data_IF_105148555346
#
_entry.id   IF_105148555346
#
_cell.length_a   1.000
_cell.length_b   1.000
_cell.length_c   1.000
_cell.angle_alpha   90.00
_cell.angle_beta   90.00
_cell.angle_gamma   90.00
#
_symmetry.space_group_name_H-M   'P 1'
#
loop_
_entity.id
_entity.type
_entity.pdbx_description
1 polymer ?
#
# COMPACT_ATOMS: atom_id res chain seq x y z
N UNK A 1 -27.95 35.57 -4.04
CA UNK A 1 -27.21 35.45 -5.34
C UNK A 1 -28.10 35.22 -6.80
N UNK A 2 -28.13 35.68 -7.85
CA UNK A 2 -28.95 35.38 -9.33
C UNK A 2 -27.70 34.58 -9.87
N UNK A 3 -27.90 33.60 -10.10
CA UNK A 3 -27.10 32.22 -11.17
C UNK A 3 -26.88 32.70 -12.25
N UNK A 4 -25.32 33.41 -12.74
CA UNK A 4 -25.24 33.64 -13.83
C UNK A 4 -26.18 33.30 -15.00
N UNK A 5 -26.25 33.77 -15.80
CA UNK A 5 -27.04 33.68 -17.29
C UNK A 5 -27.02 32.30 -18.34
N UNK A 6 -25.74 32.33 -18.37
CA UNK A 6 -24.73 31.07 -19.07
C UNK A 6 -25.44 29.52 -18.19
N UNK A 7 -25.12 29.90 -17.02
CA UNK A 7 -25.95 28.52 -16.37
C UNK A 7 -27.09 28.50 -16.18
N UNK A 8 -27.75 28.97 -16.36
CA UNK A 8 -29.04 29.11 -16.19
C UNK A 8 -29.60 28.26 -17.66
N UNK A 9 -28.88 29.08 -18.39
CA UNK A 9 -29.57 28.47 -19.89
C UNK A 9 -28.76 27.08 -20.31
N UNK A 10 -27.67 26.62 -19.77
CA UNK A 10 -26.76 25.55 -19.93
C UNK A 10 -28.00 24.16 -19.16
N UNK A 11 -28.07 24.86 -17.66
CA UNK A 11 -29.02 23.68 -16.66
C UNK A 11 -30.06 23.41 -17.72
N UNK A 12 -31.05 24.35 -18.39
CA UNK A 12 -32.30 24.52 -18.68
C UNK A 12 -31.51 23.38 -20.35
N UNK A 13 -30.73 23.53 -20.85
CA UNK A 13 -30.29 22.85 -22.29
C UNK A 13 -30.31 21.00 -21.72
N UNK A 14 -29.55 21.29 -20.57
CA UNK A 14 -29.45 19.63 -20.03
C UNK A 14 -30.62 19.54 -19.42
N UNK A 15 -31.68 19.49 -19.03
CA UNK A 15 -33.00 19.67 -18.44
C UNK A 15 -33.61 19.11 -19.86
N UNK A 16 -33.55 20.28 -21.17
CA UNK A 16 -34.70 20.08 -21.81
C UNK A 16 -34.57 18.96 -23.15
N UNK A 17 -33.47 17.49 -22.34
CA UNK A 17 -33.31 16.62 -23.38
C UNK A 17 -34.02 15.68 -23.74
N UNK A 18 -35.58 15.66 -23.14
CA UNK A 18 -36.33 14.59 -23.20
C UNK A 18 -36.68 14.50 -24.70
N UNK A 19 -36.65 15.61 -25.52
CA UNK A 19 -37.30 15.14 -27.07
C UNK A 19 -36.39 14.32 -28.38
N UNK A 20 -35.30 14.02 -27.94
CA UNK A 20 -34.39 13.08 -28.94
C UNK A 20 -33.92 12.29 -28.28
N UNK A 21 -34.43 10.85 -28.07
CA UNK A 21 -33.97 9.55 -27.80
C UNK A 21 -32.61 9.43 -28.15
N UNK A 22 -31.88 9.60 -28.88
CA UNK A 22 -30.37 9.21 -29.47
C UNK A 22 -29.64 10.26 -28.79
N UNK A 23 -29.50 11.57 -28.02
CA UNK A 23 -29.45 12.28 -27.81
C UNK A 23 -29.19 11.87 -26.09
N UNK A 24 -30.28 11.75 -25.75
CA UNK A 24 -30.64 10.88 -24.20
C UNK A 24 -29.39 10.02 -24.03
N UNK A 25 -29.31 8.99 -24.63
CA UNK A 25 -28.70 7.44 -24.61
C UNK A 25 -27.65 7.70 -24.58
N UNK A 26 -26.97 8.47 -25.62
CA UNK A 26 -25.35 9.06 -25.76
C UNK A 26 -24.90 9.72 -24.41
N UNK A 27 -25.38 10.48 -24.43
CA UNK A 27 -25.12 11.27 -22.83
C UNK A 27 -25.10 10.82 -21.36
N UNK A 28 -26.18 9.38 -21.26
CA UNK A 28 -26.43 8.53 -20.41
C UNK A 28 -25.44 7.61 -20.32
N UNK A 29 -24.61 7.37 -21.26
CA UNK A 29 -23.55 6.52 -21.54
C UNK A 29 -22.18 7.37 -21.63
N UNK A 30 -22.33 8.53 -21.69
CA UNK A 30 -21.01 9.28 -21.52
C UNK A 30 -20.93 9.70 -19.61
N UNK A 31 -22.24 9.71 -18.89
CA UNK A 31 -21.97 10.27 -17.76
C UNK A 31 -21.57 8.81 -16.94
N UNK A 32 -22.09 7.75 -17.28
CA UNK A 32 -21.70 5.93 -16.65
C UNK A 32 -20.76 6.27 -17.17
N UNK A 33 -20.19 5.61 -18.09
CA UNK A 33 -18.81 5.87 -18.63
C UNK A 33 -17.90 6.76 -17.73
N UNK A 34 -18.31 8.14 -17.32
CA UNK A 34 -17.41 8.43 -16.32
C UNK A 34 -17.55 8.40 -14.96
N UNK A 35 -18.90 8.15 -14.69
CA UNK A 35 -19.09 7.26 -13.36
C UNK A 35 -18.10 5.87 -12.77
N UNK A 36 -18.07 4.97 -14.26
CA UNK A 36 -17.72 3.82 -13.81
C UNK A 36 -15.94 3.87 -13.74
N UNK A 37 -15.37 4.95 -14.62
CA UNK A 37 -14.05 4.96 -14.19
C UNK A 37 -13.71 5.82 -13.35
N UNK A 38 -14.10 6.44 -12.74
CA UNK A 38 -13.77 7.30 -11.07
C UNK A 38 -14.59 6.19 -10.59
N UNK A 39 -14.95 5.56 -10.25
CA UNK A 39 -15.40 4.41 -9.49
C UNK A 39 -14.45 3.51 -9.41
N UNK A 40 -13.89 2.39 -10.53
CA UNK A 40 -13.38 1.73 -10.53
C UNK A 40 -11.42 2.70 -10.38
N UNK A 41 -11.18 3.41 -10.47
CA UNK A 41 -9.78 4.60 -9.84
C UNK A 41 -9.95 4.42 -8.32
N UNK A 42 -11.19 5.14 -7.77
CA UNK A 42 -10.81 5.06 -6.24
C UNK A 42 -11.01 3.33 -5.59
N UNK A 43 -11.79 2.58 -5.87
CA UNK A 43 -11.23 0.92 -5.99
C UNK A 43 -9.84 0.79 -6.01
N UNK A 44 -9.19 1.28 -6.73
CA UNK A 44 -7.70 0.84 -7.11
C UNK A 44 -6.84 1.15 -6.56
N UNK A 45 -7.21 2.85 -6.51
CA UNK A 45 -6.10 3.54 -5.27
C UNK A 45 -6.28 3.50 -3.90
N UNK A 46 -7.40 2.88 -3.60
CA UNK A 46 -8.13 2.63 -1.83
C UNK A 46 -7.38 1.18 -2.21
N UNK A 47 -7.26 0.58 -2.94
CA UNK A 47 -6.58 -0.67 -2.65
C UNK A 47 -5.49 -0.90 -2.39
N UNK A 48 -4.54 0.02 -3.26
CA UNK A 48 -3.55 0.06 -2.99
C UNK A 48 -2.76 1.30 -1.67
N UNK A 49 -3.77 1.56 -1.21
CA UNK A 49 -3.33 2.55 0.04
C UNK A 49 -3.55 1.28 1.27
N UNK A 50 -4.27 0.33 1.02
CA UNK A 50 -4.46 -0.96 1.96
C UNK A 50 -3.25 -1.79 2.10
N UNK A 51 -2.84 -1.83 0.66
CA UNK A 51 -1.63 -2.99 0.71
C UNK A 51 -0.24 -2.42 1.34
N UNK A 52 -0.22 -0.31 1.32
CA UNK A 52 0.63 -0.13 1.69
C UNK A 52 0.32 0.30 3.35
N UNK A 53 -0.80 0.20 3.73
CA UNK A 53 -1.15 -0.15 5.61
C UNK A 53 -0.63 -1.00 6.24
N UNK A 54 -1.22 -2.47 5.22
CA UNK A 54 -0.79 -3.61 5.48
C UNK A 54 1.05 -3.81 5.80
N UNK A 55 1.47 -3.52 4.53
CA UNK A 55 2.96 -3.17 4.77
C UNK A 55 3.92 -2.69 5.86
N UNK A 56 2.99 -1.47 6.21
CA UNK A 56 3.90 -0.87 7.49
C UNK A 56 3.18 -1.39 8.64
N UNK A 57 1.75 -1.80 8.54
CA UNK A 57 1.22 -2.45 10.04
C UNK A 57 1.55 -3.95 10.47
N UNK A 58 1.90 -4.55 9.08
CA UNK A 58 2.75 -5.77 9.45
C UNK A 58 3.80 -6.38 9.62
N UNK A 59 4.55 -5.47 8.18
CA UNK A 59 5.81 -6.33 7.97
C UNK A 59 6.97 -5.34 8.72
N UNK A 60 6.77 -3.94 8.46
CA UNK A 60 7.49 -2.85 8.99
C UNK A 60 7.60 -2.99 10.89
N UNK A 61 6.17 -3.08 11.26
CA UNK A 61 6.06 -3.26 12.53
C UNK A 61 7.29 -4.13 13.07
N UNK A 62 6.98 -5.26 12.88
CA UNK A 62 7.52 -6.41 13.06
C UNK A 62 9.18 -6.79 12.34
N UNK A 63 9.78 -6.55 11.56
CA UNK A 63 11.04 -5.94 11.30
C UNK A 63 11.89 -4.80 11.35
N UNK A 64 13.03 -4.97 12.03
CA UNK A 64 13.91 -3.91 12.34
C UNK A 64 13.89 -2.56 11.12
N UNK A 65 13.66 -1.28 11.64
CA UNK A 65 13.57 -0.42 10.19
C UNK A 65 15.48 -0.13 9.62
N UNK A 66 16.04 -0.69 10.45
CA UNK A 66 17.44 -0.85 10.23
C UNK A 66 18.06 -1.75 11.19
N UNK A 67 19.39 -1.81 10.87
CA UNK A 67 21.07 -2.90 11.41
C UNK A 67 21.55 -1.96 11.07
N UNK A 68 22.93 -2.36 12.40
CA UNK A 68 24.34 -2.10 11.78
C UNK A 68 25.12 -3.26 12.25
N UNK A 69 25.82 -3.74 11.35
CA UNK A 69 26.65 -4.87 12.01
C UNK A 69 28.24 -4.62 11.59
N UNK A 70 29.27 -4.46 12.35
CA UNK A 70 30.58 -4.49 12.33
C UNK A 70 31.10 -5.39 11.18
N UNK A 71 32.12 -4.82 10.12
CA UNK A 71 32.56 -5.55 9.07
C UNK A 71 33.31 -6.49 9.64
N UNK A 72 34.25 -6.37 11.20
CA UNK A 72 35.05 -7.43 11.74
C UNK A 72 34.00 -8.07 12.83
N UNK A 73 33.29 -9.09 12.67
CA UNK A 73 32.53 -9.61 13.99
C UNK A 73 33.43 -10.86 14.73
N UNK A 74 32.70 -10.86 15.82
CA UNK A 74 31.49 -10.49 16.69
C UNK A 74 31.95 -8.77 16.92
N UNK A 75 30.86 -8.26 17.45
CA UNK A 75 30.40 -6.86 18.00
C UNK A 75 30.52 -6.91 19.53
N UNK A 76 31.81 -6.60 19.66
CA UNK A 76 32.49 -6.68 21.42
C UNK A 76 31.82 -5.19 22.14
N UNK A 77 32.41 -4.01 21.28
CA UNK A 77 31.65 -3.14 22.37
C UNK A 77 30.33 -2.05 21.91
N UNK A 78 29.41 -3.07 21.88
CA UNK A 78 28.13 -3.09 21.26
C UNK A 78 27.54 -1.77 22.20
N UNK A 79 28.05 -2.22 23.54
CA UNK A 79 26.70 -1.48 24.70
C UNK A 79 27.25 -0.17 24.15
N UNK A 80 28.34 0.08 24.32
CA UNK A 80 28.41 1.96 24.29
C UNK A 80 28.23 2.16 22.54
N UNK A 81 28.30 1.35 21.91
CA UNK A 81 27.37 1.93 20.53
C UNK A 81 26.31 2.34 20.73
N UNK A 82 25.52 0.89 21.47
CA UNK A 82 23.85 1.20 21.77
C UNK A 82 23.65 2.56 22.34
N UNK A 83 24.32 3.07 23.52
CA UNK A 83 23.77 3.99 23.79
C UNK A 83 24.55 5.70 23.04
N UNK A 84 25.44 5.46 22.40
CA UNK A 84 25.94 6.37 21.11
C UNK A 84 24.39 6.57 20.09
N UNK A 85 24.16 5.21 19.44
CA UNK A 85 23.10 4.93 18.46
C UNK A 85 21.45 5.57 19.30
N UNK A 86 21.29 5.12 20.48
CA UNK A 86 20.06 5.87 20.30
C UNK A 86 20.09 6.80 21.29
N UNK A 87 21.19 8.33 21.17
CA UNK A 87 21.34 9.29 21.49
C UNK A 87 21.12 10.71 19.72
N UNK A 88 21.27 9.36 18.42
CA UNK A 88 20.71 9.92 17.39
C UNK A 88 19.50 10.67 16.85
N UNK A 89 19.21 11.90 16.74
CA UNK A 89 17.48 12.59 16.41
C UNK A 89 16.96 11.30 15.19
N UNK A 90 15.77 11.14 15.71
CA UNK A 90 14.94 10.74 14.87
C UNK A 90 15.10 8.48 15.16
N UNK A 91 16.07 8.57 16.18
CA UNK A 91 16.09 6.91 16.48
C UNK A 91 14.77 6.83 17.23
N UNK A 92 14.43 6.03 17.36
CA UNK A 92 13.19 5.68 18.81
C UNK A 92 13.20 4.74 19.58
N UNK A 93 14.30 3.84 18.92
CA UNK A 93 14.85 2.62 20.13
C UNK A 93 16.01 1.71 19.09
N UNK A 94 16.62 1.10 19.97
CA UNK A 94 17.36 -0.03 19.18
C UNK A 94 17.67 -0.66 20.04
N UNK A 95 18.21 -1.90 19.70
CA UNK A 95 18.69 -3.27 20.69
C UNK A 95 19.43 -4.13 19.96
N UNK A 96 20.63 -4.72 20.54
CA UNK A 96 21.09 -5.89 20.05
C UNK A 96 20.88 -7.17 19.67
N UNK A 97 21.29 -7.77 18.61
CA UNK A 97 20.97 -8.90 18.29
C UNK A 97 21.95 -9.95 17.68
N UNK A 98 21.47 -11.06 17.73
CA UNK A 98 22.50 -12.15 17.23
C UNK A 98 21.65 -12.98 16.29
N UNK A 99 21.98 -12.94 14.71
CA UNK A 99 21.65 -13.97 14.05
C UNK A 99 22.47 -15.09 13.67
N UNK A 100 21.93 -16.29 13.64
CA UNK A 100 22.40 -17.70 13.09
C UNK A 100 20.90 -18.31 12.45
N UNK A 101 22.06 -19.23 11.53
CA UNK A 101 20.99 -20.26 10.98
C UNK A 101 21.32 -21.31 11.16
N UNK A 102 19.93 -22.39 11.90
CA UNK A 102 20.38 -24.05 12.48
C UNK A 102 19.37 -25.02 11.83
N UNK A 103 19.43 -26.16 11.94
CA UNK A 103 18.56 -26.97 11.88
C UNK A 103 17.94 -27.42 12.89
N UNK A 104 16.27 -26.96 12.51
CA UNK A 104 15.26 -27.67 13.67
C UNK A 104 14.58 -28.84 13.64
N UNK A 105 14.90 -29.66 14.22
CA UNK A 105 14.28 -31.46 14.53
C UNK A 105 13.24 -31.30 15.08
N UNK A 106 11.71 -31.99 15.13
CA UNK A 106 11.05 -32.68 15.59
C UNK A 106 10.77 -34.71 15.38
N UNK A 107 10.61 -35.27 16.01
CA UNK A 107 10.26 -36.58 15.32
C UNK A 107 11.25 -36.55 14.05
N UNK A 108 10.10 -36.69 13.21
CA UNK A 108 11.14 -37.06 11.64
C UNK A 108 11.05 -35.91 10.62
N UNK A 109 10.18 -34.57 11.08
CA UNK A 109 10.13 -33.31 10.24
C UNK A 109 11.61 -32.61 10.72
N UNK A 110 12.42 -32.09 10.03
CA UNK A 110 13.74 -31.27 9.48
C UNK A 110 13.04 -30.20 9.31
N UNK A 111 13.68 -28.77 9.27
CA UNK A 111 13.97 -27.10 8.89
C UNK A 111 14.77 -26.69 9.29
N UNK A 112 15.58 -26.41 8.10
CA UNK A 112 16.21 -24.89 8.27
C UNK A 112 15.51 -23.76 8.85
N UNK A 113 15.83 -23.03 9.53
CA UNK A 113 15.33 -21.59 10.58
C UNK A 113 16.37 -20.98 9.97
N UNK A 114 16.46 -19.34 10.06
CA UNK A 114 16.91 -18.35 10.71
C UNK A 114 16.55 -17.88 11.82
N UNK A 115 17.32 -18.13 13.03
CA UNK A 115 17.28 -17.88 14.79
C UNK A 115 17.77 -16.27 15.18
N UNK A 116 16.74 -15.88 15.52
CA UNK A 116 17.04 -14.40 16.06
C UNK A 116 17.28 -14.15 17.56
N UNK A 117 18.40 -14.27 18.50
CA UNK A 117 18.96 -14.03 20.37
C UNK A 117 18.42 -12.55 20.17
N UNK A 118 17.17 -12.25 21.05
CA UNK A 118 17.06 -11.06 21.47
C UNK A 118 16.52 -10.94 22.45
N UNK A 119 17.27 -9.58 23.32
CA UNK A 119 16.85 -9.10 24.73
C UNK A 119 15.55 -8.57 24.53
N UNK A 120 14.33 -9.80 25.22
CA UNK A 120 12.68 -9.42 25.50
C UNK A 120 12.44 -8.13 25.53
N UNK A 121 13.13 -7.51 26.63
CA UNK A 121 12.23 -6.13 27.08
C UNK A 121 12.98 -4.99 26.33
N UNK A 122 14.09 -5.06 25.48
CA UNK A 122 14.42 -4.52 24.44
C UNK A 122 13.81 -4.56 23.06
N UNK A 123 13.36 -5.45 22.85
CA UNK A 123 12.65 -5.85 21.39
C UNK A 123 11.46 -5.34 21.67
N UNK A 124 10.88 -5.78 22.98
CA UNK A 124 9.12 -5.01 22.93
C UNK A 124 9.28 -3.58 22.98
N UNK A 125 10.48 -3.14 22.95
CA UNK A 125 10.64 -1.36 22.37
C UNK A 125 10.89 -1.16 21.07
N UNK A 126 11.57 -2.18 20.76
CA UNK A 126 11.77 -2.25 19.14
C UNK A 126 11.01 -2.22 18.39
N UNK A 127 9.94 -3.30 18.07
CA UNK A 127 8.97 -3.72 17.24
C UNK A 127 7.58 -4.22 17.97
N UNK A 128 6.72 -4.97 17.20
CA UNK A 128 5.54 -5.27 17.64
C UNK A 128 5.91 -6.70 17.98
N UNK A 129 6.59 -7.66 17.19
CA UNK A 129 6.96 -8.99 17.55
C UNK A 129 6.24 -9.63 18.50
N UNK A 130 6.02 -8.93 19.76
CA UNK A 130 5.63 -9.37 21.01
C UNK A 130 4.12 -9.66 21.03
N UNK A 131 3.40 -8.64 20.11
CA UNK A 131 1.48 -8.50 20.16
C UNK A 131 1.77 -10.15 19.27
N UNK A 132 2.15 -10.45 18.18
CA UNK A 132 2.05 -11.75 17.49
C UNK A 132 2.21 -12.85 18.09
N UNK A 133 2.88 -12.85 19.39
CA UNK A 133 3.56 -14.41 19.71
C UNK A 133 1.87 -14.63 20.73
N UNK A 134 1.25 -15.98 20.09
CA UNK A 134 -0.14 -16.24 20.82
C UNK A 134 0.14 -16.20 22.36
N UNK A 135 -1.30 -16.91 22.97
CA UNK A 135 -1.36 -16.69 24.47
C UNK A 135 -0.35 -16.47 25.78
N UNK A 136 0.34 -14.86 25.16
CA UNK A 136 0.73 -13.83 26.03
C UNK A 136 2.31 -14.91 26.58
N UNK A 137 3.28 -15.44 25.68
CA UNK A 137 3.91 -16.47 25.90
C UNK A 137 4.88 -15.92 26.22
N UNK A 138 5.40 -14.50 25.37
CA UNK A 138 5.89 -13.59 25.74
C UNK A 138 6.64 -13.10 27.38
N UNK A 139 5.71 -12.65 28.12
CA UNK A 139 6.02 -12.38 29.36
C UNK A 139 6.71 -13.55 29.79
N UNK A 140 6.82 -15.11 29.62
CA UNK A 140 7.36 -16.05 30.27
C UNK A 140 8.54 -15.97 29.46
N UNK A 141 9.03 -15.80 28.24
CA UNK A 141 10.16 -16.03 27.41
C UNK A 141 11.79 -15.49 27.95
N UNK A 142 12.32 -16.09 28.56
CA UNK A 142 13.44 -15.11 29.77
C UNK A 142 14.73 -16.28 29.01
N UNK A 143 15.57 -15.57 29.47
CA UNK A 143 16.93 -16.40 29.24
C UNK A 143 17.20 -17.75 30.66
N UNK A 144 17.70 -18.40 30.18
CA UNK A 144 18.73 -19.70 30.91
C UNK A 144 17.19 -20.83 30.90
N UNK A 145 16.01 -20.55 30.34
CA UNK A 145 15.05 -22.04 30.20
C UNK A 145 14.93 -22.54 29.07
N UNK A 146 16.31 -22.78 28.50
CA UNK A 146 16.18 -23.15 27.04
C UNK A 146 14.80 -23.18 26.06
N UNK A 147 14.55 -21.91 25.81
CA UNK A 147 13.47 -21.64 25.37
C UNK A 147 13.47 -21.29 23.93
N UNK A 148 12.27 -21.23 23.15
CA UNK A 148 12.31 -21.03 21.91
C UNK A 148 10.99 -20.35 21.46
N UNK A 149 10.89 -19.55 20.61
CA UNK A 149 9.15 -19.16 20.26
C UNK A 149 9.56 -19.39 18.42
N UNK A 150 8.89 -20.00 17.95
CA UNK A 150 8.56 -20.59 16.61
C UNK A 150 7.80 -19.86 16.05
N UNK A 151 7.83 -19.49 14.44
CA UNK A 151 7.06 -18.96 13.27
C UNK A 151 6.51 -19.82 12.75
N UNK A 152 4.86 -19.83 13.00
CA UNK A 152 3.18 -20.79 13.01
C UNK A 152 3.70 -21.68 11.75
N UNK A 153 4.65 -21.34 10.25
CA UNK A 153 4.62 -21.85 9.32
C UNK A 153 5.35 -23.10 10.09
N UNK A 154 6.76 -22.76 10.74
CA UNK A 154 7.63 -23.38 11.09
C UNK A 154 6.93 -24.62 12.05
N UNK A 155 6.48 -24.44 13.07
CA UNK A 155 5.68 -25.04 13.94
C UNK A 155 4.34 -25.91 13.13
N UNK A 156 4.16 -25.62 12.74
CA UNK A 156 2.88 -26.40 11.62
C UNK A 156 3.54 -27.39 10.44
N UNK A 157 5.13 -27.31 10.57
CA UNK A 157 5.51 -27.97 9.44
C UNK A 157 6.58 -29.27 10.44
N UNK A 158 6.71 -29.12 11.90
CA UNK A 158 7.48 -30.21 12.64
C UNK A 158 6.02 -30.29 13.57
N UNK A 159 4.83 -30.51 13.38
CA UNK A 159 4.00 -30.85 13.71
C UNK A 159 3.67 -30.34 15.54
N UNK A 160 4.30 -29.24 16.03
CA UNK A 160 4.77 -29.05 17.46
C UNK A 160 3.74 -27.63 17.93
N UNK A 161 3.38 -27.79 19.60
CA UNK A 161 2.75 -27.00 19.91
C UNK A 161 3.66 -26.00 20.98
N UNK A 162 3.19 -25.10 21.82
CA UNK A 162 3.24 -25.26 22.64
C UNK A 162 3.59 -25.71 23.54
N UNK A 163 4.96 -26.18 24.50
CA UNK A 163 5.52 -26.47 25.35
C UNK A 163 5.80 -28.11 24.97
N UNK A 164 6.35 -28.05 23.87
CA UNK A 164 6.43 -29.37 22.84
C UNK A 164 8.36 -29.33 23.46
N UNK A 165 9.18 -30.02 23.09
CA UNK A 165 10.73 -30.19 22.68
C UNK A 165 11.19 -30.36 21.42
N UNK A 166 11.70 -29.12 21.10
CA UNK A 166 12.89 -29.56 19.74
C UNK A 166 14.56 -29.68 19.93
N UNK A 167 14.67 -30.24 19.09
CA UNK A 167 16.67 -30.29 18.77
C UNK A 167 16.46 -29.57 17.68
N UNK A 168 17.51 -28.29 18.15
CA UNK A 168 18.55 -27.49 17.41
C UNK A 168 19.20 -28.04 16.81
N UNK A 169 20.29 -28.18 15.77
CA UNK A 169 21.31 -28.52 15.27
C UNK A 169 22.02 -27.55 14.72
N UNK A 170 23.19 -26.86 15.46
CA UNK A 170 23.59 -25.10 15.07
C UNK A 170 25.44 -25.50 14.26
N UNK A 171 25.17 -25.16 13.08
CA UNK A 171 26.49 -25.51 12.23
C UNK A 171 27.84 -25.25 13.20
N UNK A 172 28.83 -25.72 13.39
CA UNK A 172 30.31 -24.86 13.92
C UNK A 172 30.92 -24.61 12.45
N UNK A 173 31.12 -23.40 12.94
CA UNK A 173 32.29 -23.07 11.60
C UNK A 173 33.43 -22.63 12.36
N UNK A 174 34.58 -24.02 12.49
CA UNK A 174 35.83 -23.24 13.11
C UNK A 174 36.13 -23.29 11.70
N UNK A 175 37.15 -21.79 12.07
CA UNK A 175 37.77 -21.59 10.63
C UNK A 175 39.21 -22.25 10.09
N UNK A 176 39.06 -23.78 10.46
CA UNK A 176 40.30 -24.48 10.60
C UNK A 176 39.37 -25.84 9.44
N UNK A 177 39.06 -26.15 8.30
CA UNK A 177 38.87 -27.14 7.64
C UNK A 177 38.87 -28.59 8.42
N UNK A 178 38.03 -28.35 9.79
CA UNK A 178 37.82 -30.09 10.16
C UNK A 178 36.19 -29.67 10.47
N UNK A 179 35.75 -30.59 9.84
CA UNK A 179 33.91 -30.67 9.98
C UNK A 179 34.13 -31.07 11.48
N UNK A 180 33.43 -30.19 12.21
CA UNK A 180 33.12 -30.11 13.87
C UNK A 180 31.80 -30.80 13.71
N UNK A 181 31.31 -31.87 14.54
CA UNK A 181 30.02 -32.13 14.77
C UNK A 181 29.17 -30.94 15.15
N UNK A 182 27.85 -30.68 14.54
CA UNK A 182 27.03 -29.34 14.85
C UNK A 182 26.72 -29.49 16.38
N UNK A 183 26.55 -28.07 16.81
CA UNK A 183 26.03 -28.26 17.87
C UNK A 183 24.79 -28.53 18.24
N UNK A 184 24.19 -29.77 19.27
CA UNK A 184 22.92 -30.08 19.41
C UNK A 184 22.66 -29.48 20.73
N UNK A 185 20.86 -28.50 20.86
CA UNK A 185 20.51 -27.79 21.89
C UNK A 185 18.73 -28.59 22.12
N UNK A 186 18.44 -29.13 23.17
CA UNK A 186 17.39 -29.11 23.28
C UNK A 186 16.34 -27.77 23.65
N UNK A 187 15.50 -27.77 23.08
CA UNK A 187 14.82 -26.47 23.17
C UNK A 187 13.28 -26.65 23.89
N UNK A 188 12.74 -26.27 24.52
CA UNK A 188 11.00 -25.85 24.45
C UNK A 188 10.00 -24.93 23.63
N UNK A 189 9.33 -25.30 22.90
CA UNK A 189 8.81 -23.79 22.15
C UNK A 189 7.94 -23.69 23.29
N UNK A 190 8.26 -22.37 23.91
CA UNK A 190 7.75 -21.62 24.92
C UNK A 190 6.40 -20.47 24.14
N UNK A 191 6.57 -20.24 22.81
CA UNK A 191 5.18 -19.71 21.93
C UNK A 191 5.56 -19.52 20.73
N UNK A 192 4.12 -19.48 20.22
CA UNK A 192 4.31 -19.72 18.15
C UNK A 192 4.01 -18.55 17.95
N UNK A 193 4.42 -17.58 16.96
CA UNK A 193 4.52 -16.06 16.74
C UNK A 193 3.87 -16.50 15.18
N UNK A 194 2.73 -15.52 15.17
CA UNK A 194 1.59 -15.71 13.86
C UNK A 194 1.67 -14.29 13.44
N UNK A 195 2.48 -14.27 12.17
CA UNK A 195 2.49 -12.85 11.74
C UNK A 195 1.80 -12.82 10.16
N UNK A 196 1.14 -14.45 9.81
CA UNK A 196 0.95 -14.74 8.59
C UNK A 196 1.81 -14.07 7.48
N UNK A 197 2.49 -14.82 6.83
CA UNK A 197 3.28 -14.71 5.90
C UNK A 197 4.65 -15.73 5.52
N UNK A 198 5.24 -15.47 4.95
CA UNK A 198 6.87 -16.12 4.40
C UNK A 198 7.54 -16.14 5.82
N UNK A 199 7.51 -15.24 6.36
CA UNK A 199 8.57 -14.78 7.51
C UNK A 199 8.49 -15.84 8.74
N UNK A 200 6.92 -17.08 9.07
CA UNK A 200 6.75 -17.75 9.84
C UNK A 200 6.92 -18.70 9.75
N UNK A 201 7.73 -19.32 8.19
CA UNK A 201 7.72 -20.13 7.92
C UNK A 201 9.19 -20.56 7.70
N UNK A 202 10.16 -19.59 8.56
CA UNK A 202 11.74 -19.86 8.27
C UNK A 202 11.94 -18.86 10.05
N UNK A 203 11.53 -18.40 10.50
CA UNK A 203 11.97 -17.53 11.68
C UNK A 203 11.68 -18.00 12.56
N UNK A 204 12.48 -17.98 13.86
CA UNK A 204 12.59 -18.18 15.28
C UNK A 204 13.23 -17.39 16.14
N UNK A 205 13.16 -17.57 17.59
CA UNK A 205 13.30 -16.13 18.29
C UNK A 205 13.98 -17.10 19.84
N UNK A 206 15.08 -17.11 20.11
CA UNK A 206 15.68 -17.17 21.32
C UNK A 206 15.93 -15.91 22.01
N UNK A 207 16.25 -16.31 23.50
CA UNK A 207 16.90 -15.24 24.07
C UNK A 207 18.01 -14.80 23.92
N UNK A 208 18.92 -13.95 24.46
CA UNK A 208 20.13 -13.18 23.59
C UNK A 208 21.16 -13.95 23.97
N UNK A 209 21.06 -13.91 25.76
CA UNK A 209 22.10 -14.68 26.40
C UNK A 209 22.30 -16.27 25.98
N UNK A 210 21.06 -16.99 25.65
CA UNK A 210 21.10 -18.20 25.48
C UNK A 210 21.54 -18.63 24.01
N UNK A 211 21.16 -17.62 23.14
CA UNK A 211 21.91 -17.33 21.84
C UNK A 211 23.78 -17.29 21.67
N UNK A 212 23.83 -16.40 22.82
CA UNK A 212 25.19 -15.77 23.12
C UNK A 212 26.06 -17.68 23.71
N UNK A 213 25.53 -17.91 24.33
CA UNK A 213 25.99 -18.79 24.74
C UNK A 213 25.85 -20.44 23.32
N UNK A 214 24.76 -20.50 22.74
CA UNK A 214 24.89 -21.84 21.86
C UNK A 214 26.23 -21.49 20.90
N UNK A 215 26.21 -19.90 20.61
CA UNK A 215 27.68 -19.48 19.50
C UNK A 215 28.63 -19.76 20.06
N UNK A 216 29.27 -20.17 21.74
CA UNK A 216 30.19 -19.15 22.11
C UNK A 216 30.57 -17.76 21.43
N UNK A 217 29.76 -16.60 21.80
CA UNK A 217 30.00 -16.00 21.48
C UNK A 217 30.39 -14.80 22.62
N UNK A 218 30.42 -15.44 23.98
CA UNK A 218 30.48 -14.78 25.16
C UNK A 218 29.38 -13.52 25.60
N UNK A 219 30.46 -12.09 25.62
CA UNK A 219 29.28 -10.82 25.58
C UNK A 219 28.88 -10.38 24.08
N UNK A 220 29.45 -11.15 23.20
CA UNK A 220 29.13 -10.33 22.13
C UNK A 220 27.80 -10.48 21.06
N UNK A 221 27.88 -9.64 20.27
CA UNK A 221 26.47 -9.77 19.54
C UNK A 221 26.94 -9.98 17.74
N UNK A 222 25.81 -9.87 16.82
CA UNK A 222 26.02 -9.78 15.59
C UNK A 222 25.80 -8.40 15.19
N UNK A 223 24.73 -7.25 15.56
CA UNK A 223 24.63 -5.92 15.41
C UNK A 223 23.75 -5.30 16.38
N UNK A 224 23.62 -4.20 15.98
CA UNK A 224 22.22 -3.92 16.88
C UNK A 224 21.09 -3.28 16.02
N UNK A 225 19.99 -3.60 15.93
CA UNK A 225 18.72 -3.17 15.41
C UNK A 225 18.27 -2.04 15.61
N UNK A 226 17.84 -1.30 15.15
CA UNK A 226 17.46 0.26 14.86
C UNK A 226 15.67 0.15 14.63
N UNK A 227 15.28 1.46 15.49
CA UNK A 227 13.24 1.85 15.28
C UNK A 227 13.96 3.05 15.14
N UNK A 228 13.17 3.84 13.99
CA UNK A 228 13.34 5.21 13.75
C UNK A 228 12.01 5.99 13.39
N UNK A 229 11.96 6.95 13.17
CA UNK A 229 10.65 7.87 13.49
C UNK A 229 9.90 7.78 12.04
N UNK A 230 10.88 8.11 11.01
CA UNK A 230 10.14 8.01 9.58
C UNK A 230 10.82 6.90 9.15
N UNK A 231 10.05 6.04 8.78
CA UNK A 231 10.31 4.59 8.17
C UNK A 231 10.67 4.60 6.84
N UNK A 232 10.21 6.04 6.02
CA UNK A 232 10.18 5.57 4.98
C UNK A 232 11.86 6.48 4.46
N UNK A 233 11.94 6.94 5.90
CA UNK A 233 13.49 7.96 5.76
C UNK A 233 14.95 6.92 6.33
N UNK A 234 14.38 5.46 6.59
CA UNK A 234 15.32 4.89 7.66
C UNK A 234 16.41 4.51 6.72
N UNK A 235 16.91 4.64 5.42
CA UNK A 235 18.31 4.24 4.87
C UNK A 235 18.90 5.98 5.47
N UNK A 236 18.55 7.00 5.34
CA UNK A 236 19.57 8.02 6.17
C UNK A 236 19.78 8.03 7.62
N UNK A 237 18.48 7.53 8.47
CA UNK A 237 18.77 7.62 10.02
C UNK A 237 19.78 6.42 10.27
N UNK A 238 19.77 5.26 9.71
CA UNK A 238 20.41 4.30 10.37
C UNK A 238 22.27 4.53 9.38
N UNK A 239 22.24 5.15 8.94
CA UNK A 239 23.30 5.52 7.80
C UNK A 239 23.70 6.81 9.15
N UNK A 240 23.37 8.24 9.61
CA UNK A 240 23.40 8.85 10.73
C UNK A 240 23.85 7.98 11.98
N UNK A 241 23.16 7.06 12.24
CA UNK A 241 23.50 6.08 13.36
C UNK A 241 24.93 5.65 13.37
N UNK A 242 25.05 4.74 11.90
CA UNK A 242 26.49 4.26 11.48
C UNK A 242 27.71 5.24 11.72
N UNK A 243 27.58 6.42 11.34
CA UNK A 243 28.66 7.50 11.85
C UNK A 243 29.02 7.55 13.10
N UNK A 244 28.63 7.57 14.09
CA UNK A 244 28.57 7.58 15.61
C UNK A 244 29.39 6.15 16.12
N UNK A 245 29.32 4.98 15.17
CA UNK A 245 29.44 3.44 15.75
C UNK A 245 31.28 3.70 16.28
N UNK A 246 31.89 4.51 15.57
CA UNK A 246 33.45 5.06 15.88
C UNK A 246 34.05 3.57 14.95
N UNK A 247 33.50 2.52 14.78
CA UNK A 247 33.55 1.67 13.79
C UNK A 247 33.37 1.10 12.54
N UNK A 248 33.97 0.32 11.24
CA UNK A 248 33.87 0.44 10.18
C UNK A 248 32.09 -0.91 10.08
N UNK A 249 31.00 -0.33 9.82
CA UNK A 249 29.90 -1.09 9.79
C UNK A 249 29.40 -1.07 8.64
N UNK A 250 28.36 -2.50 7.92
CA UNK A 250 27.68 -2.61 7.28
C UNK A 250 25.78 -2.12 7.78
N UNK A 251 25.68 -1.04 7.07
CA UNK A 251 24.05 -0.67 7.16
C UNK A 251 23.09 -1.44 6.10
N UNK A 252 22.40 -1.92 6.90
CA UNK A 252 20.98 -2.51 6.19
C UNK A 252 20.05 -1.60 6.93
N UNK A 253 18.85 -1.82 5.77
CA UNK A 253 17.88 -1.17 6.45
C UNK A 253 16.80 -1.94 5.83
N UNK A 254 15.30 -2.02 5.88
CA UNK A 254 14.18 -2.65 5.39
C UNK A 254 14.08 -2.35 4.11
N UNK A 255 14.43 -1.18 3.32
CA UNK A 255 14.29 -0.96 1.76
C UNK A 255 15.51 -1.71 1.39
N UNK A 256 16.54 -2.20 1.45
CA UNK A 256 17.51 -3.41 0.73
C UNK A 256 16.63 -4.49 0.93
N UNK A 257 15.65 -4.73 2.29
CA UNK A 257 15.91 -6.45 2.14
C UNK A 257 13.85 -6.62 1.71
N UNK A 258 12.99 -5.25 2.02
CA UNK A 258 11.55 -5.52 1.86
C UNK A 258 11.10 -4.33 0.72
N UNK A 259 12.05 -3.67 0.37
CA UNK A 259 12.03 -2.18 -0.44
C UNK A 259 11.07 -2.88 -1.68
N UNK A 260 11.29 -3.74 -2.21
CA UNK A 260 11.04 -4.01 -3.63
C UNK A 260 9.42 -4.27 -3.38
N UNK A 261 8.43 -4.55 -2.21
CA UNK A 261 7.23 -4.37 -1.52
C UNK A 261 6.84 -3.09 -2.35
N UNK A 262 7.30 -2.28 -1.66
CA UNK A 262 6.95 -0.72 -1.34
C UNK A 262 7.19 0.16 -2.94
N UNK A 263 8.16 -0.80 -3.46
CA UNK A 263 8.50 -0.27 -5.01
C UNK A 263 7.62 -1.01 -5.82
N UNK A 264 6.80 -1.77 -5.60
CA UNK A 264 5.87 -2.62 -6.68
C UNK A 264 4.66 -1.42 -5.85
N UNK A 265 3.94 -1.65 -4.79
CA UNK A 265 2.50 -0.82 -4.74
C UNK A 265 3.23 0.40 -5.52
N UNK A 266 4.31 1.37 -5.45
CA UNK A 266 4.10 2.68 -6.25
C UNK A 266 4.46 2.54 -7.61
N UNK A 267 4.80 1.35 -8.26
CA UNK A 267 5.09 1.41 -9.13
C UNK A 267 3.29 0.98 -9.78
N UNK A 268 2.64 0.37 -9.13
CA UNK A 268 1.38 -0.09 -9.30
C UNK A 268 0.16 0.83 -9.38
N UNK A 269 0.45 1.97 -8.17
CA UNK A 269 0.03 3.41 -7.65
C UNK A 269 0.03 3.91 -9.15
N UNK A 270 1.13 4.33 -9.91
CA UNK A 270 2.16 5.19 -11.00
C UNK A 270 1.04 4.78 -11.85
N UNK A 271 1.02 3.64 -12.63
CA UNK A 271 0.12 3.09 -13.29
C UNK A 271 -1.48 3.47 -13.43
N UNK A 272 -1.90 2.50 -11.95
CA UNK A 272 -3.21 3.07 -11.56
C UNK A 272 -3.11 5.00 -12.50
N UNK A 273 -2.82 6.04 -11.93
CA UNK A 273 -2.94 7.22 -12.55
C UNK A 273 -2.65 7.51 -14.05
N UNK A 274 -1.76 6.85 -14.02
CA UNK A 274 -2.00 6.58 -16.33
C UNK A 274 -3.31 6.13 -16.53
N UNK A 275 -3.65 5.02 -16.05
CA UNK A 275 -4.69 4.50 -16.49
C UNK A 275 -5.88 5.40 -16.09
N UNK A 276 -6.35 6.29 -15.13
CA UNK A 276 -7.03 7.65 -14.53
C UNK A 276 -6.81 8.28 -15.81
N UNK A 277 -5.79 9.25 -16.39
CA UNK A 277 -5.69 10.06 -17.44
C UNK A 277 -6.37 9.45 -18.87
N UNK A 278 -6.10 8.18 -19.26
CA UNK A 278 -6.74 7.23 -20.27
C UNK A 278 -8.21 7.05 -20.14
N UNK A 279 -8.63 6.68 -19.15
CA UNK A 279 -10.05 6.55 -18.79
C UNK A 279 -10.97 7.22 -19.19
N UNK A 280 -10.32 8.46 -18.05
CA UNK A 280 -11.16 10.41 -18.35
C UNK A 280 -10.95 10.64 -19.47
N UNK A 281 -9.76 10.64 -20.56
CA UNK A 281 -9.61 10.67 -21.54
C UNK A 281 -10.72 10.34 -22.66
N UNK A 282 -10.59 8.81 -22.46
CA UNK A 282 -12.13 8.28 -23.39
C UNK A 282 -13.42 8.76 -23.17
N UNK A 283 -13.51 9.17 -21.57
CA UNK A 283 -14.82 9.43 -21.11
C UNK A 283 -15.23 11.06 -21.90
N UNK A 284 -13.82 11.84 -21.74
CA UNK A 284 -13.77 13.33 -22.25
C UNK A 284 -14.10 13.09 -23.78
N UNK A 285 -13.64 12.32 -24.60
CA UNK A 285 -14.17 12.15 -26.11
C UNK A 285 -15.78 11.86 -26.04
N UNK A 286 -16.26 11.14 -25.41
CA UNK A 286 -17.59 10.64 -25.10
C UNK A 286 -18.33 12.21 -25.16
N UNK A 287 -18.04 13.31 -23.93
CA UNK A 287 -18.49 14.33 -23.92
C UNK A 287 -18.62 15.20 -25.09
N UNK A 288 -17.01 15.37 -25.74
CA UNK A 288 -17.03 16.12 -26.60
C UNK A 288 -18.28 15.85 -27.90
N UNK A 289 -18.18 14.68 -28.23
CA UNK A 289 -19.49 14.05 -29.27
C UNK A 289 -20.79 14.19 -29.22
N UNK A 290 -21.06 14.24 -27.60
CA UNK A 290 -22.42 14.40 -26.97
C UNK A 290 -22.47 16.08 -27.28
N UNK A 291 -21.65 17.19 -27.18
CA UNK A 291 -21.77 17.93 -26.68
C UNK A 291 -22.16 18.51 -28.53
N UNK A 292 -21.24 18.38 -29.83
CA UNK A 292 -21.09 18.41 -31.06
C UNK A 292 -22.24 18.05 -31.63
N UNK A 293 -23.05 17.27 -31.08
CA UNK A 293 -24.32 16.69 -31.16
C UNK A 293 -25.93 17.55 -30.79
N UNK A 294 -25.39 18.09 -29.62
CA UNK A 294 -26.21 18.68 -28.72
C UNK A 294 -26.10 19.92 -29.28
N UNK A 295 -25.22 20.56 -30.02
CA UNK A 295 -24.88 22.10 -30.59
C UNK A 295 -25.69 21.64 -31.84
N UNK A 296 -25.67 21.17 -32.94
CA UNK A 296 -26.01 20.68 -33.87
C UNK A 296 -28.05 20.87 -33.62
N UNK A 297 -28.21 19.84 -32.22
CA UNK A 297 -29.75 19.92 -32.14
C UNK A 297 -30.33 21.00 -31.67
N UNK A 298 -29.05 22.02 -31.10
CA UNK A 298 -29.86 23.20 -30.59
C UNK A 298 -28.86 24.41 -31.84
N UNK A 299 -29.30 24.08 -32.80
CA UNK A 299 -28.56 25.39 -33.54
C UNK A 299 -29.57 26.09 -33.68
N UNK A 300 -30.95 25.99 -33.94
CA UNK A 300 -31.62 26.67 -33.83
C UNK A 300 -32.31 27.77 -32.53
N UNK A 301 -32.29 27.14 -31.12
CA UNK A 301 -32.12 27.94 -29.95
C UNK A 301 -30.82 29.29 -29.90
N UNK A 302 -29.70 28.35 -30.36
CA UNK A 302 -29.05 29.43 -31.03
C UNK A 302 -28.58 30.39 -31.55
N UNK A 303 -29.15 30.23 -32.69
CA UNK A 303 -29.34 31.33 -33.92
C UNK A 303 -30.83 32.34 -33.35
N UNK A 304 -31.28 32.11 -32.36
CA UNK A 304 -32.64 33.02 -31.77
C UNK A 304 -31.60 33.85 -30.95
N UNK A 305 -31.04 32.82 -30.35
CA UNK A 305 -30.19 33.48 -29.03
C UNK A 305 -29.20 34.90 -29.59
N UNK A 306 -28.85 34.55 -30.70
CA UNK A 306 -28.24 35.26 -31.72
C UNK A 306 -28.38 37.07 -31.77
N UNK A 307 -30.12 36.25 -32.78
CA UNK A 307 -30.59 37.46 -33.08
C UNK A 307 -30.95 38.38 -31.79
N UNK A 308 -31.08 38.19 -30.82
CA UNK A 308 -31.77 38.92 -29.78
C UNK A 308 -30.40 39.30 -29.10
N UNK A 309 -28.76 39.28 -29.50
CA UNK A 309 -27.68 40.13 -29.52
C UNK A 309 -26.77 39.33 -28.01
N UNK A 310 -26.89 38.04 -28.30
CA UNK A 310 -26.37 37.25 -27.61
C UNK A 310 -24.77 37.16 -28.28
N UNK A 311 -23.71 37.29 -27.34
CA UNK A 311 -22.27 37.62 -27.89
C UNK A 311 -21.81 35.96 -27.85
N UNK A 312 -20.71 36.26 -28.33
CA UNK A 312 -19.70 34.83 -28.76
C UNK A 312 -19.23 34.21 -27.41
N UNK A 313 -19.06 34.74 -26.47
CA UNK A 313 -18.49 34.56 -24.82
C UNK A 313 -19.59 34.01 -24.56
N UNK A 314 -21.15 34.43 -24.38
CA UNK A 314 -21.97 34.16 -23.73
C UNK A 314 -22.59 32.54 -24.17
N UNK A 315 -22.34 32.39 -25.50
CA UNK A 315 -22.70 31.26 -26.03
C UNK A 315 -21.71 29.97 -25.76
N UNK A 316 -20.24 30.13 -25.43
CA UNK A 316 -19.10 29.22 -25.20
C UNK A 316 -19.38 29.27 -24.15
N UNK A 317 -19.97 30.26 -23.18
CA UNK A 317 -20.14 29.66 -21.35
C UNK A 317 -21.31 29.36 -21.52
N UNK A 318 -22.41 28.57 -22.04
CA UNK A 318 -23.31 28.31 -22.12
C UNK A 318 -23.11 26.71 -22.18
N UNK A 319 -21.95 26.41 -23.19
CA UNK A 319 -21.89 24.96 -23.37
C UNK A 319 -20.75 24.74 -22.76
N UNK A 320 -19.96 25.37 -22.64
CA UNK A 320 -18.60 24.98 -21.58
C UNK A 320 -19.80 24.37 -20.42
N UNK A 321 -20.69 25.40 -19.20
CA UNK A 321 -21.43 24.83 -18.16
C UNK A 321 -22.20 23.92 -18.34
N UNK A 322 -22.72 23.21 -19.40
CA UNK A 322 -23.30 22.15 -20.12
C UNK A 322 -22.28 20.77 -19.85
N UNK A 323 -20.90 20.92 -20.63
CA UNK A 323 -20.18 19.96 -20.39
C UNK A 323 -19.65 19.61 -18.76
N UNK A 324 -19.33 20.82 -18.05
CA UNK A 324 -19.21 20.68 -16.75
C UNK A 324 -20.38 19.99 -16.37
N UNK A 325 -21.08 20.15 -15.99
CA UNK A 325 -22.13 19.78 -15.47
C UNK A 325 -22.40 18.07 -16.05
N UNK A 326 -22.15 17.90 -16.84
CA UNK A 326 -22.16 16.50 -17.35
C UNK A 326 -21.12 15.42 -16.52
N UNK A 327 -19.60 16.22 -16.85
CA UNK A 327 -18.57 15.88 -15.71
C UNK A 327 -18.65 15.33 -14.34
N UNK A 328 -19.33 16.50 -13.59
CA UNK A 328 -19.58 16.84 -12.28
C UNK A 328 -20.58 15.61 -12.10
N UNK A 329 -21.71 15.70 -12.72
CA UNK A 329 -22.68 14.38 -12.55
C UNK A 329 -22.01 13.53 -12.40
N UNK A 330 -21.37 13.02 -14.05
CA UNK A 330 -20.54 11.54 -13.80
C UNK A 330 -19.30 11.35 -12.66
N UNK A 331 -18.60 12.34 -12.32
CA UNK A 331 -17.52 12.36 -11.50
C UNK A 331 -17.73 12.26 -9.89
N UNK A 332 -19.19 13.00 -9.26
CA UNK A 332 -19.62 12.81 -8.40
C UNK A 332 -20.53 11.25 -8.28
N UNK A 333 -21.42 10.85 -9.18
CA UNK A 333 -21.90 9.80 -9.21
C UNK A 333 -20.66 8.59 -8.77
N UNK A 334 -19.39 8.64 -9.52
CA UNK A 334 -18.37 7.94 -9.38
C UNK A 334 -17.99 7.64 -8.55
N UNK A 335 -17.88 9.00 -7.65
CA UNK A 335 -16.97 9.58 -6.31
C UNK A 335 -17.77 8.49 -5.24
N UNK A 336 -19.10 8.59 -5.36
CA UNK A 336 -20.54 7.65 -4.29
C UNK A 336 -20.11 6.53 -4.63
N UNK A 337 -20.16 5.69 -5.58
CA UNK A 337 -20.14 4.62 -6.18
C UNK A 337 -18.90 3.91 -5.57
N UNK A 338 -17.64 4.32 -6.12
CA UNK A 338 -16.28 4.29 -5.89
C UNK A 338 -16.03 4.24 -4.31
N UNK A 339 -16.56 5.21 -3.43
CA UNK A 339 -16.16 4.89 -1.95
C UNK A 339 -17.06 3.95 -1.10
N UNK A 340 -18.42 3.74 -1.53
CA UNK A 340 -18.93 2.75 -0.90
C UNK A 340 -18.72 1.26 -1.38
N UNK A 341 -18.45 1.08 -2.76
CA UNK A 341 -17.38 -0.01 -2.68
C UNK A 341 -16.33 -0.38 -2.51
N UNK A 342 -15.52 0.69 -2.15
CA UNK A 342 -14.05 0.70 -1.33
C UNK A 342 -13.81 0.45 0.14
N UNK A 343 -15.21 0.81 0.55
CA UNK A 343 -15.63 0.45 1.76
C UNK A 343 -16.31 -0.65 2.68
N UNK A 344 -16.83 -1.36 1.35
CA UNK A 344 -17.21 -2.69 1.32
C UNK A 344 -16.52 -3.98 0.94
N UNK A 345 -14.90 -3.48 0.02
CA UNK A 345 -14.22 -4.19 -1.12
C UNK A 345 -14.30 -5.36 -0.50
N UNK A 346 -13.61 -5.25 0.98
CA UNK A 346 -12.83 -6.82 1.64
C UNK A 346 -14.23 -7.70 1.93
N UNK A 347 -15.22 -6.96 2.34
CA UNK A 347 -16.39 -8.06 2.53
C UNK A 347 -16.87 -8.60 1.14
N UNK A 348 -17.00 -8.09 0.46
CA UNK A 348 -17.80 -8.42 -1.58
C UNK A 348 -16.67 -9.44 -2.13
N UNK A 349 -15.42 -8.87 -1.47
CA UNK A 349 -14.16 -9.91 -2.73
C UNK A 349 -14.21 -11.01 -1.64
N UNK A 350 -14.42 -11.46 -0.56
CA UNK A 350 -14.74 -12.25 0.54
C UNK A 350 -15.73 -13.37 0.15
N UNK A 351 -16.84 -12.67 -0.41
CA UNK A 351 -17.79 -13.33 -0.68
C UNK A 351 -17.98 -14.11 -2.11
N UNK A 352 -17.44 -12.76 -3.12
CA UNK A 352 -16.97 -13.63 -4.55
C UNK A 352 -15.83 -14.68 -4.43
N UNK A 353 -14.73 -14.75 -3.52
CA UNK A 353 -13.75 -16.12 -3.22
C UNK A 353 -14.88 -17.13 -3.16
N UNK A 354 -15.97 -17.02 -1.87
CA UNK A 354 -16.51 -18.14 -1.74
C UNK A 354 -17.49 -19.10 -2.42
N UNK A 355 -18.15 -18.18 -3.45
CA UNK A 355 -18.72 -18.24 -4.84
C UNK A 355 -17.92 -18.82 -5.34
N UNK A 356 -16.85 -18.45 -5.66
CA UNK A 356 -15.83 -19.00 -6.92
C UNK A 356 -15.12 -20.29 -6.30
N UNK A 357 -15.02 -20.30 -4.92
CA UNK A 357 -14.34 -21.54 -4.78
C UNK A 357 -12.77 -21.57 -4.52
N UNK A 358 -11.95 -20.10 -4.57
CA UNK A 358 -10.85 -19.91 -5.26
C UNK A 358 -10.54 -18.84 -4.29
N UNK A 359 -9.22 -18.98 -3.99
CA UNK A 359 -8.79 -17.50 -2.90
C UNK A 359 -7.96 -16.86 -3.97
N UNK A 360 -8.41 -15.18 -4.22
CA UNK A 360 -7.65 -14.67 -5.38
C UNK A 360 -5.79 -14.62 -4.67
N UNK A 361 -5.64 -14.20 -3.22
CA UNK A 361 -4.69 -13.83 -2.11
C UNK A 361 -4.13 -14.96 -1.22
N UNK A 362 -2.91 -15.64 -1.73
CA UNK A 362 -3.01 -16.84 -0.51
C UNK A 362 -1.69 -16.19 0.31
N UNK A 363 -1.78 -16.27 1.62
CA UNK A 363 -1.25 -15.94 3.11
C UNK A 363 0.12 -16.36 2.11
N UNK A 364 1.04 -17.50 1.63
CA UNK A 364 1.59 -18.19 1.80
C UNK A 364 2.72 -17.63 0.20
N UNK A 365 2.11 -16.77 -0.84
CA UNK A 365 3.01 -16.17 -1.54
C UNK A 365 2.64 -14.73 -1.00
N UNK A 366 1.71 -13.90 -0.84
CA UNK A 366 1.84 -12.55 -0.26
C UNK A 366 1.71 -12.78 1.12
N UNK A 367 2.32 -11.61 1.89
CA UNK A 367 1.94 -11.24 3.39
C UNK A 367 0.44 -11.26 4.04
N UNK A 368 -0.40 -10.93 3.03
CA UNK A 368 -1.52 -10.87 3.34
C UNK A 368 -2.63 -12.13 2.60
N UNK A 369 -3.70 -12.11 3.25
CA UNK A 369 -4.87 -13.45 2.91
C UNK A 369 -6.52 -12.78 2.49
N UNK A 370 -6.54 -11.06 2.42
CA UNK A 370 -7.37 -10.71 2.12
C UNK A 370 -6.89 -9.85 1.22
N UNK A 371 -8.01 -8.75 0.26
CA UNK A 371 -8.00 -8.09 -0.03
C UNK A 371 -8.36 -6.42 0.32
N UNK A 372 -7.17 -6.01 1.03
CA UNK A 372 -7.23 -4.81 1.60
C UNK A 372 -7.65 -3.76 1.42
N UNK A 373 -8.06 -2.90 1.78
CA UNK A 373 -8.71 -1.20 1.39
C UNK A 373 -8.42 -0.24 2.22
N UNK A 374 -8.22 1.10 1.77
CA UNK A 374 -7.81 2.35 2.89
C UNK A 374 -8.28 3.42 1.79
N UNK A 375 -9.27 4.23 2.26
CA UNK A 375 -9.92 5.28 1.23
C UNK A 375 -8.87 6.69 2.16
N UNK A 376 -8.45 7.09 1.16
CA UNK A 376 -7.41 8.65 1.15
C UNK A 376 -8.30 9.75 0.92
N UNK A 377 -8.64 10.80 1.25
CA UNK A 377 -9.29 11.92 0.35
C UNK A 377 -8.94 12.60 -0.20
N UNK A 378 -7.84 12.23 0.20
CA UNK A 378 -6.68 13.13 -0.96
C UNK A 378 -6.86 12.66 -2.45
N UNK A 379 -6.50 11.05 -2.70
CA UNK A 379 -7.08 10.73 -3.53
C UNK A 379 -8.15 10.77 -4.50
N UNK A 380 -9.31 10.68 -3.87
CA UNK A 380 -10.61 10.67 -4.40
C UNK A 380 -10.83 12.70 -4.55
N UNK A 381 -10.25 13.97 -3.78
CA UNK A 381 -9.70 14.67 -4.44
C UNK A 381 -9.13 15.03 -5.87
N UNK A 382 -8.07 14.26 -5.73
CA UNK A 382 -7.16 14.20 -7.44
C UNK A 382 -8.31 13.80 -8.44
N UNK A 383 -8.90 12.64 -7.93
CA UNK A 383 -9.13 11.85 -9.40
C UNK A 383 -10.97 12.70 -9.79
N UNK A 384 -11.37 13.61 -8.78
CA UNK A 384 -12.33 14.49 -8.89
C UNK A 384 -12.19 15.54 -9.72
N UNK A 385 -10.92 16.33 -9.38
CA UNK A 385 -10.33 17.64 -9.69
C UNK A 385 -9.97 17.03 -11.27
N UNK A 386 -9.20 15.86 -11.44
CA UNK A 386 -8.69 15.57 -12.52
C UNK A 386 -10.29 15.51 -13.80
N UNK A 387 -10.78 14.93 -12.85
CA UNK A 387 -12.34 14.76 -13.94
C UNK A 387 -12.59 15.86 -14.24
N UNK A 388 -12.71 17.24 -13.26
CA UNK A 388 -13.54 18.41 -13.60
C UNK A 388 -12.77 19.06 -14.69
N UNK A 389 -11.17 19.09 -14.76
CA UNK A 389 -10.07 19.55 -15.42
C UNK A 389 -10.35 18.75 -16.92
N UNK A 390 -10.34 17.60 -16.88
CA UNK A 390 -11.17 17.19 -18.43
C UNK A 390 -11.40 17.21 -19.05
N UNK A 391 -12.33 17.69 -18.29
CA UNK A 391 -14.34 17.62 -18.57
C UNK A 391 -14.50 18.92 -19.59
N UNK A 392 -14.03 19.87 -18.38
CA UNK A 392 -13.27 21.31 -19.03
C UNK A 392 -12.80 21.44 -20.34
N UNK A 393 -11.36 21.19 -20.19
CA UNK A 393 -10.65 20.93 -21.64
C UNK A 393 -11.21 20.31 -22.80
N UNK A 394 -12.20 18.82 -22.36
CA UNK A 394 -13.05 18.43 -23.21
C UNK A 394 -14.29 19.38 -24.32
N UNK A 395 -14.98 20.15 -23.25
CA UNK A 395 -15.72 20.86 -23.79
C UNK A 395 -15.55 22.15 -24.59
N UNK A 396 -14.26 22.70 -24.30
CA UNK A 396 -13.66 24.08 -24.76
C UNK A 396 -13.92 23.99 -26.24
N UNK A 397 -13.59 22.83 -27.22
CA UNK A 397 -13.69 22.87 -28.46
C UNK A 397 -15.05 22.70 -29.46
N UNK A 398 -16.23 21.85 -28.62
CA UNK A 398 -17.59 21.88 -28.90
C UNK A 398 -18.03 23.30 -28.72
N UNK A 399 -18.11 24.19 -27.54
CA UNK A 399 -18.19 24.90 -27.28
C UNK A 399 -17.74 26.88 -28.27
N UNK A 400 -16.72 26.78 -28.29
CA UNK A 400 -15.87 27.52 -29.50
C UNK A 400 -16.61 27.07 -31.07
N UNK A 401 -16.84 25.65 -31.60
CA UNK A 401 -17.70 25.97 -32.50
C UNK A 401 -18.99 26.18 -32.21
N UNK A 402 -19.95 26.07 -31.23
CA UNK A 402 -21.51 26.78 -31.17
C UNK A 402 -20.98 28.36 -30.84
N UNK A 403 -20.29 28.81 -30.48
CA UNK A 403 -20.48 30.01 -31.14
C UNK A 403 -20.27 30.85 -32.41
N UNK A 404 -20.09 29.84 -33.28
CA UNK A 404 -19.57 30.13 -34.72
C UNK A 404 -20.68 29.97 -35.40
N UNK A 405 -21.78 29.84 -35.15
CA UNK A 405 -22.78 29.22 -35.80
C UNK A 405 -23.24 30.44 -36.39
N UNK A 406 -23.90 30.88 -37.47
CA UNK A 406 -24.20 31.78 -38.61
C UNK A 406 -26.17 31.36 -38.53
N UNK A 407 -26.56 32.44 -37.66
CA UNK A 407 -28.19 32.54 -37.72
C UNK A 407 -28.46 32.38 -39.00
N UNK A 408 -27.89 33.29 -39.69
CA UNK A 408 -28.66 33.41 -41.14
C UNK A 408 -28.75 32.19 -41.91
N UNK A 409 -27.68 31.37 -42.01
CA UNK A 409 -27.80 29.91 -42.60
C UNK A 409 -29.10 28.80 -41.85
N UNK A 410 -28.90 29.06 -40.16
CA UNK A 410 -29.73 28.17 -39.92
C UNK A 410 -31.24 28.64 -39.70
N UNK A 411 -31.24 29.62 -39.76
CA UNK A 411 -33.13 30.31 -39.96
C UNK A 411 -33.64 30.31 -41.16
N UNK A 412 -32.76 30.35 -42.15
CA UNK A 412 -33.38 30.18 -43.80
C UNK A 412 -33.13 28.32 -44.18
N UNK A 413 -32.59 27.72 -43.30
CA UNK A 413 -33.07 26.39 -43.64
C UNK A 413 -32.17 25.57 -44.87
N UNK A 414 -31.02 26.08 -44.93
CA UNK A 414 -29.86 25.90 -45.49
C UNK A 414 -28.77 25.27 -44.87
#
# INVERSE_FOLDING_TARGET
MALPLSLQIGLRFSRGRRRSGMVSLISIISTVGIALGVAVLIIGLSAMNGFERELKDRILAVVPHGEIEPVNQPFNDWQNTLNRVEKVPGILAAAPYINFTGLIESANNLRAIQIKGVEPDQEARLSALPSFVQNQAWSQFSAGKQQIILGKGVADALKVKQGDWVSLSIPNNDDGNRLLQPKRVRLQVAGILALSGQLDHSFAMVPLSDASEYLDMGHSVTGIAIKVDDVFNAQQRVRDAGEVTNAYVYIKSWIGTYGYMYRDIQMIRAIMYLAMVLVIGVACFNIVSTLIMAVKDKSSDIAVLRTLGAKDGLIRAIFIWYGLLAGLLGSVSGVIIGVLASWQLTPIINVIEKLIGHQFLSGDIYFIDFLPSELHGQDVLYVLITALVLSLLASWYPARRASKIDPARVLSGQ
#
